data_IF_741903604092
#
_entry.id   IF_741903604092
#
_cell.length_a   1.000
_cell.length_b   1.000
_cell.length_c   1.000
_cell.angle_alpha   90.00
_cell.angle_beta   90.00
_cell.angle_gamma   90.00
#
_symmetry.space_group_name_H-M   'P 1'
#
loop_
_entity.id
_entity.type
_entity.pdbx_description
1 polymer ?
#
# COMPACT_ATOMS: atom_id res chain seq x y z
N UNK A 1 -32.09 32.48 0.26
CA UNK A 1 -32.23 31.58 1.58
C UNK A 1 -31.87 30.36 1.47
N UNK A 2 -32.46 29.49 1.05
CA UNK A 2 -32.60 27.71 0.72
C UNK A 2 -31.73 27.60 -0.15
N UNK A 3 -31.82 28.21 -1.56
CA UNK A 3 -30.73 28.11 -2.64
C UNK A 3 -29.43 28.83 -2.50
N UNK A 4 -29.46 29.75 -1.33
CA UNK A 4 -28.26 30.42 -0.57
C UNK A 4 -27.11 29.34 -0.10
N UNK A 5 -27.99 28.31 0.97
CA UNK A 5 -27.34 27.37 1.83
C UNK A 5 -27.28 26.30 0.49
N UNK A 6 -27.94 25.75 -0.21
CA UNK A 6 -27.48 25.01 -1.31
C UNK A 6 -26.72 25.15 -2.00
N UNK A 7 -26.13 26.60 -2.52
CA UNK A 7 -24.87 27.05 -3.56
C UNK A 7 -23.80 27.17 -2.66
N UNK A 8 -23.82 27.83 -0.93
CA UNK A 8 -22.73 27.24 -0.11
C UNK A 8 -22.20 25.99 -0.26
N UNK A 9 -22.88 25.23 0.59
CA UNK A 9 -22.42 23.59 1.01
C UNK A 9 -21.64 22.87 -0.13
N UNK A 10 -22.51 23.14 -1.89
CA UNK A 10 -21.74 23.30 -3.13
C UNK A 10 -20.48 23.69 -3.13
N UNK A 11 -20.11 24.94 -2.95
CA UNK A 11 -18.82 25.66 -2.60
C UNK A 11 -17.84 25.11 -1.76
N UNK A 12 -18.42 24.78 -0.96
CA UNK A 12 -17.50 23.74 0.57
C UNK A 12 -16.97 22.23 0.18
N UNK A 13 -18.08 22.09 -0.63
CA UNK A 13 -17.39 20.65 -1.27
C UNK A 13 -16.80 20.36 -2.30
N UNK A 14 -16.66 21.37 -3.28
CA UNK A 14 -15.75 22.21 -4.73
C UNK A 14 -14.64 22.27 -4.06
N UNK A 15 -14.24 23.31 -3.26
CA UNK A 15 -12.99 23.39 -1.83
C UNK A 15 -12.10 22.33 -1.89
N UNK A 16 -13.37 21.56 -0.99
CA UNK A 16 -12.31 20.68 -0.52
C UNK A 16 -11.82 19.31 -1.37
N UNK A 17 -12.77 19.55 -2.67
CA UNK A 17 -12.16 18.69 -3.65
C UNK A 17 -10.73 19.30 -4.15
N UNK A 18 -10.86 20.36 -4.12
CA UNK A 18 -9.68 21.04 -5.11
C UNK A 18 -8.54 21.01 -3.82
N UNK A 19 -8.80 21.26 -2.86
CA UNK A 19 -7.43 20.89 -1.50
C UNK A 19 -7.38 19.88 -1.81
N UNK A 20 -8.15 18.70 -2.08
CA UNK A 20 -7.11 17.37 -2.32
C UNK A 20 -6.67 17.16 -3.40
N UNK A 21 -7.17 17.66 -4.63
CA UNK A 21 -6.62 17.43 -6.00
C UNK A 21 -4.85 18.19 -5.42
N UNK A 22 -4.42 19.32 -5.18
CA UNK A 22 -3.76 20.33 -4.74
C UNK A 22 -2.45 19.23 -3.54
N UNK A 23 -3.34 18.11 -3.07
CA UNK A 23 -2.55 17.77 -1.59
C UNK A 23 -2.40 18.48 -0.82
N UNK A 24 -3.28 19.67 -0.37
CA UNK A 24 -3.15 20.01 0.59
C UNK A 24 -3.78 19.44 1.85
N UNK A 25 -5.06 18.67 1.78
CA UNK A 25 -5.20 17.97 2.48
C UNK A 25 -5.39 16.56 2.24
N UNK A 26 -5.61 14.65 2.70
CA UNK A 26 -5.98 13.85 2.34
C UNK A 26 -7.43 13.68 2.25
N UNK A 27 -8.11 12.37 1.80
CA UNK A 27 -9.57 12.26 1.65
C UNK A 27 -9.77 11.49 2.89
N UNK A 28 -8.98 11.63 3.80
CA UNK A 28 -9.72 11.39 5.19
C UNK A 28 -9.81 12.93 5.72
N UNK A 29 -8.83 13.90 5.72
CA UNK A 29 -9.58 14.63 6.02
C UNK A 29 -10.60 15.58 5.56
N UNK A 30 -10.47 15.41 4.10
CA UNK A 30 -11.59 15.92 3.84
C UNK A 30 -13.30 15.07 4.40
N UNK A 31 -12.85 14.05 4.57
CA UNK A 31 -14.27 13.66 5.22
C UNK A 31 -14.75 14.00 6.36
N UNK A 32 -13.58 14.15 7.02
CA UNK A 32 -13.36 14.84 8.62
C UNK A 32 -14.13 15.93 8.39
N UNK A 33 -13.70 16.90 7.82
CA UNK A 33 -13.99 18.03 7.56
C UNK A 33 -15.53 18.31 7.49
N UNK A 34 -16.27 17.15 6.11
CA UNK A 34 -17.39 17.48 6.07
C UNK A 34 -18.38 16.82 7.05
N UNK A 35 -17.58 16.20 7.84
CA UNK A 35 -18.48 15.56 9.67
C UNK A 35 -18.55 16.61 9.79
N UNK A 36 -17.44 16.93 10.33
CA UNK A 36 -17.06 18.87 11.37
C UNK A 36 -18.43 19.98 10.95
N UNK A 37 -18.51 19.75 9.58
CA UNK A 37 -19.65 20.76 8.62
C UNK A 37 -20.73 20.32 9.06
N UNK A 38 -21.17 18.74 8.68
CA UNK A 38 -21.95 18.37 9.10
C UNK A 38 -23.03 18.73 10.44
N UNK A 39 -21.86 18.37 11.37
CA UNK A 39 -22.01 18.59 12.97
C UNK A 39 -22.29 19.82 13.20
N UNK A 40 -21.46 20.96 12.63
CA UNK A 40 -21.70 22.52 12.79
C UNK A 40 -23.03 22.76 12.56
N UNK A 41 -23.69 22.72 11.27
CA UNK A 41 -24.63 22.63 10.54
C UNK A 41 -26.03 22.44 11.45
N UNK A 42 -25.71 21.48 12.02
CA UNK A 42 -26.79 20.59 13.28
C UNK A 42 -27.07 22.09 14.42
N UNK A 43 -26.34 22.24 14.65
CA UNK A 43 -25.84 23.11 15.89
C UNK A 43 -26.16 24.87 15.59
N UNK A 44 -25.81 25.16 14.37
CA UNK A 44 -26.37 26.49 13.62
C UNK A 44 -27.59 26.70 13.22
N UNK A 45 -28.46 25.83 12.68
CA UNK A 45 -29.55 25.51 12.59
C UNK A 45 -31.28 24.87 13.55
N UNK A 46 -30.79 25.07 14.81
CA UNK A 46 -31.26 24.51 15.74
C UNK A 46 -32.66 24.98 15.31
N UNK A 47 -33.55 25.34 15.27
CA UNK A 47 -34.47 25.82 15.03
C UNK A 47 -35.10 25.98 13.14
N UNK A 48 -34.34 25.08 12.83
CA UNK A 48 -34.48 25.63 11.21
C UNK A 48 -34.03 23.91 10.63
N UNK A 49 -34.85 22.90 10.81
CA UNK A 49 -35.05 21.76 10.46
C UNK A 49 -34.75 21.14 8.91
N UNK A 50 -35.33 22.36 7.69
CA UNK A 50 -34.99 22.20 6.60
C UNK A 50 -33.58 22.17 6.19
N UNK A 51 -32.97 23.38 6.90
CA UNK A 51 -31.90 23.85 6.70
C UNK A 51 -30.64 22.62 6.77
N UNK A 52 -31.12 21.84 8.26
CA UNK A 52 -30.61 20.84 8.44
C UNK A 52 -30.18 19.37 7.96
N UNK A 53 -31.53 19.40 6.94
CA UNK A 53 -31.47 18.65 6.48
C UNK A 53 -30.69 18.88 5.25
N UNK A 54 -31.08 19.99 4.10
CA UNK A 54 -29.87 20.51 3.02
C UNK A 54 -28.97 19.71 3.42
N UNK A 55 -28.63 20.36 4.28
CA UNK A 55 -26.66 20.32 4.47
C UNK A 55 -26.76 18.78 4.53
N UNK A 56 -27.39 18.08 5.57
CA UNK A 56 -27.22 17.03 5.80
C UNK A 56 -27.07 15.85 4.45
N UNK A 57 -28.59 15.98 3.62
CA UNK A 57 -28.17 15.43 2.61
C UNK A 57 -27.59 15.27 1.73
N UNK A 58 -26.40 16.45 1.20
CA UNK A 58 -25.63 16.89 0.49
C UNK A 58 -24.23 16.30 1.18
N UNK A 59 -23.89 16.46 2.67
CA UNK A 59 -22.58 16.06 2.80
C UNK A 59 -22.67 14.35 3.30
N UNK A 60 -24.03 13.97 3.62
CA UNK A 60 -23.78 12.51 3.88
C UNK A 60 -23.41 11.50 3.07
N UNK A 61 -23.98 12.30 1.72
CA UNK A 61 -23.69 10.87 0.44
C UNK A 61 -22.76 11.48 -0.14
N UNK A 62 -21.65 12.56 -0.02
CA UNK A 62 -20.16 12.85 -0.05
C UNK A 62 -19.59 11.86 0.63
N UNK A 63 -19.67 12.01 2.14
CA UNK A 63 -19.35 10.81 3.34
C UNK A 63 -18.99 9.59 3.14
N UNK A 64 -20.41 9.06 2.71
CA UNK A 64 -20.63 8.07 2.29
C UNK A 64 -19.89 7.09 1.13
N UNK A 65 -19.73 8.11 0.25
CA UNK A 65 -19.01 8.29 -1.18
C UNK A 65 -17.35 7.73 -0.92
N UNK A 66 -17.07 8.40 0.29
CA UNK A 66 -15.79 9.12 0.25
C UNK A 66 -15.37 7.79 1.25
N UNK A 67 -15.91 7.20 1.93
CA UNK A 67 -15.76 5.55 2.97
C UNK A 67 -15.72 4.57 2.52
N UNK A 68 -16.46 4.85 0.89
CA UNK A 68 -16.35 3.50 0.43
C UNK A 68 -15.11 3.75 -0.24
N UNK A 69 -14.64 4.33 -1.18
CA UNK A 69 -13.55 4.76 -1.58
C UNK A 69 -12.29 4.39 -0.62
N UNK A 70 -12.25 4.75 -0.03
CA UNK A 70 -11.24 4.64 1.14
C UNK A 70 -11.22 2.62 1.16
N UNK A 71 -12.48 2.19 2.03
CA UNK A 71 -12.46 0.70 2.22
C UNK A 71 -12.12 0.17 1.19
N UNK A 72 -12.09 0.55 0.10
CA UNK A 72 -12.08 -0.35 -1.54
C UNK A 72 -10.36 -0.27 -1.68
N UNK A 73 -9.72 1.11 -1.19
CA UNK A 73 -8.30 1.17 -1.06
C UNK A 73 -7.84 0.24 0.14
N UNK A 74 -8.66 0.47 1.30
CA UNK A 74 -7.66 -0.40 2.15
C UNK A 74 -7.50 -2.13 1.76
N UNK A 75 -8.70 -2.77 1.33
CA UNK A 75 -8.89 -3.79 0.52
C UNK A 75 -7.42 -4.34 -0.51
N UNK A 76 -7.47 -3.34 -1.34
CA UNK A 76 -6.26 -3.20 -2.24
C UNK A 76 -4.65 -3.40 -1.61
N UNK A 77 -4.82 -1.89 -0.52
CA UNK A 77 -3.50 -2.71 0.08
C UNK A 77 -3.34 -3.32 1.11
N UNK A 78 -4.27 -4.00 1.21
CA UNK A 78 -4.26 -5.31 2.33
C UNK A 78 -3.98 -6.88 1.10
N UNK A 79 -4.35 -6.89 0.24
CA UNK A 79 -3.97 -7.48 -1.28
C UNK A 79 -2.68 -7.37 -1.85
N UNK A 80 -2.04 -6.13 -1.64
CA UNK A 80 -0.86 -5.71 -2.33
C UNK A 80 0.32 -6.05 -0.76
N UNK A 81 -0.25 -5.83 -0.05
CA UNK A 81 0.60 -6.77 1.53
C UNK A 81 1.14 -8.30 1.66
N UNK A 82 -0.44 -9.10 0.93
CA UNK A 82 -0.57 -10.43 0.57
C UNK A 82 0.87 -10.85 -0.19
N UNK A 83 0.24 -10.22 -1.46
CA UNK A 83 1.19 -10.45 -2.42
C UNK A 83 2.84 -10.21 -2.18
N UNK A 84 3.10 -9.10 -1.58
CA UNK A 84 4.37 -8.98 -0.98
C UNK A 84 5.34 -9.91 -0.53
N UNK A 85 4.44 -10.50 0.40
CA UNK A 85 4.66 -11.53 1.72
C UNK A 85 5.02 -12.91 0.84
N UNK A 86 4.35 -13.13 -0.11
CA UNK A 86 4.68 -14.43 -1.21
C UNK A 86 5.54 -14.18 -1.67
N UNK A 87 5.66 -12.65 -2.34
CA UNK A 87 6.99 -12.85 -2.87
C UNK A 87 8.31 -12.74 -2.23
N UNK A 88 8.24 -11.99 -1.32
CA UNK A 88 9.24 -12.08 -0.02
C UNK A 88 9.39 -13.88 0.55
N UNK A 89 8.62 -15.02 0.62
CA UNK A 89 8.72 -16.36 0.49
C UNK A 89 9.58 -16.64 -0.27
N UNK A 90 9.09 -16.18 -1.52
CA UNK A 90 9.78 -16.97 -2.59
C UNK A 90 11.44 -16.76 -2.71
N UNK A 91 12.00 -14.75 -2.70
CA UNK A 91 12.70 -15.34 -3.06
C UNK A 91 13.89 -15.84 -1.68
N UNK A 92 13.28 -15.90 -0.26
CA UNK A 92 13.61 -16.62 0.82
C UNK A 92 14.09 -17.91 -0.45
N UNK A 93 13.29 -18.99 -0.27
CA UNK A 93 13.53 -20.06 -1.51
C UNK A 93 14.31 -20.06 -2.53
N UNK A 94 14.69 -19.37 -2.83
CA UNK A 94 15.98 -18.95 -4.18
C UNK A 94 17.24 -19.02 -3.41
N UNK A 95 16.95 -18.17 -2.02
CA UNK A 95 18.62 -17.99 -1.71
C UNK A 95 19.20 -18.92 -0.98
N UNK A 96 18.20 -19.63 -0.41
CA UNK A 96 18.55 -21.20 0.46
C UNK A 96 18.79 -21.71 -0.93
N UNK A 97 18.00 -22.43 -2.21
CA UNK A 97 18.67 -23.26 -3.55
C UNK A 97 20.10 -22.60 -3.82
N UNK A 98 20.36 -21.10 -4.14
CA UNK A 98 21.83 -20.67 -4.59
C UNK A 98 22.79 -21.23 -3.44
N UNK A 99 22.33 -21.06 -2.13
CA UNK A 99 23.51 -21.87 -1.28
C UNK A 99 23.46 -22.94 -1.00
N UNK A 100 22.53 -24.10 -1.17
CA UNK A 100 23.05 -25.33 -1.61
C UNK A 100 23.83 -25.79 -2.62
N UNK A 101 23.68 -24.71 -3.66
CA UNK A 101 24.11 -25.32 -4.92
C UNK A 101 25.75 -24.58 -5.29
N UNK A 102 25.92 -23.28 -4.12
CA UNK A 102 27.09 -22.89 -3.69
C UNK A 102 28.34 -24.52 -2.66
N UNK A 103 27.23 -24.86 -1.70
CA UNK A 103 28.18 -25.86 -1.24
C UNK A 103 27.76 -27.06 -2.11
N UNK A 104 27.04 -27.77 -3.05
CA UNK A 104 27.84 -28.51 -4.42
C UNK A 104 28.77 -28.16 -4.80
N UNK A 105 29.29 -27.14 -5.20
CA UNK A 105 30.11 -26.49 -6.06
C UNK A 105 31.36 -26.66 -5.09
N UNK A 106 31.38 -25.95 -4.01
CA UNK A 106 32.77 -26.23 -3.55
C UNK A 106 33.04 -27.90 -3.02
N UNK A 107 31.99 -28.70 -2.95
CA UNK A 107 32.77 -30.36 -2.57
C UNK A 107 33.27 -30.49 -3.68
N UNK A 108 32.68 -29.92 -5.20
CA UNK A 108 33.03 -30.65 -6.42
C UNK A 108 34.11 -30.17 -6.58
N UNK A 109 34.85 -29.02 -6.02
CA UNK A 109 35.85 -28.55 -6.02
C UNK A 109 37.52 -28.90 -5.17
N UNK A 110 36.70 -29.61 -4.44
CA UNK A 110 37.71 -30.03 -3.40
C UNK A 110 37.62 -31.03 -4.26
N UNK A 111 36.79 -32.28 -4.61
CA UNK A 111 37.14 -33.56 -5.02
C UNK A 111 38.06 -33.33 -6.45
N UNK A 112 38.06 -31.73 -7.18
CA UNK A 112 38.88 -32.25 -8.26
C UNK A 112 40.26 -31.68 -7.79
N UNK A 113 40.28 -31.15 -6.50
CA UNK A 113 41.48 -30.33 -6.37
C UNK A 113 42.53 -32.10 -5.38
N UNK A 114 41.75 -32.67 -4.69
CA UNK A 114 42.00 -34.47 -4.70
C UNK A 114 43.07 -35.11 -5.67
N UNK A 115 41.72 -35.13 -6.76
CA UNK A 115 42.04 -36.20 -7.76
C UNK A 115 43.45 -35.59 -8.59
N UNK A 116 43.43 -34.09 -8.34
CA UNK A 116 44.81 -33.34 -8.97
C UNK A 116 45.51 -33.99 -8.36
N UNK A 117 46.17 -33.96 -7.07
CA UNK A 117 46.96 -34.16 -6.03
C UNK A 117 47.68 -35.59 -6.21
N UNK A 118 46.70 -36.41 -5.97
CA UNK A 118 46.59 -38.12 -6.60
C UNK A 118 47.53 -38.07 -8.11
N UNK A 119 46.98 -37.71 -9.06
CA UNK A 119 47.76 -37.24 -10.45
C UNK A 119 49.08 -37.04 -10.36
N UNK A 120 49.45 -35.79 -9.35
CA UNK A 120 50.66 -35.43 -9.67
C UNK A 120 51.68 -36.45 -8.91
N UNK A 121 50.84 -37.36 -7.77
CA UNK A 121 51.60 -37.84 -7.30
C UNK A 121 52.00 -39.49 -8.14
N UNK A 122 50.73 -39.83 -8.55
CA UNK A 122 51.05 -41.00 -9.77
C UNK A 122 52.05 -40.24 -11.04
N UNK A 123 52.01 -39.31 -11.42
CA UNK A 123 53.36 -39.34 -12.66
C UNK A 123 54.63 -38.72 -11.47
N UNK A 124 54.83 -38.20 -10.18
CA UNK A 124 56.35 -38.71 -9.89
C UNK A 124 56.58 -39.82 -9.60
N UNK A 125 55.61 -40.82 -9.20
CA UNK A 125 55.55 -42.24 -8.98
C UNK A 125 56.44 -43.12 -10.03
N UNK A 126 56.26 -42.37 -11.34
CA UNK A 126 56.58 -43.01 -12.83
C UNK A 126 57.32 -42.14 -13.42
N UNK A 127 57.82 -41.33 -13.13
CA UNK A 127 58.89 -40.34 -13.54
C UNK A 127 58.53 -39.84 -15.09
N UNK A 128 56.80 -39.66 -14.88
CA UNK A 128 56.90 -38.61 -16.09
C UNK A 128 56.63 -37.21 -15.52
N UNK A 129 57.12 -36.76 -14.32
CA UNK A 129 57.44 -35.77 -13.81
C UNK A 129 58.87 -35.11 -13.03
#
# INVERSE_FOLDING_TARGET
>A
KKEELTSLVNSVIVILNEEVQLGNITELQQKDILELFTRASKKIFTHYPEYQREVSSMTELKIKTLSMQLAEKDEQLATYKAELADRDAALADQAATIADKDAELADKNATIASQHAELIALKKQYGLL
#
